data_IF_452383604770
#
_entry.id   IF_452383604770
#
_cell.length_a   1.000
_cell.length_b   1.000
_cell.length_c   1.000
_cell.angle_alpha   90.00
_cell.angle_beta   90.00
_cell.angle_gamma   90.00
#
_symmetry.space_group_name_H-M   'P 1'
#
loop_
_entity.id
_entity.type
_entity.pdbx_description
1 polymer ?
#
# COMPACT_ATOMS: atom_id res chain seq x y z
N UNK A 1 -4.45 13.49 -17.70
CA UNK A 1 -3.30 12.52 -18.21
C UNK A 1 -3.18 11.88 -17.03
N UNK A 2 -2.46 12.36 -16.01
CA UNK A 2 -1.48 11.81 -14.61
C UNK A 2 -2.33 10.80 -14.25
N UNK A 3 -3.67 10.50 -14.07
CA UNK A 3 -4.35 9.83 -13.38
C UNK A 3 -4.62 8.46 -13.84
N UNK A 4 -4.77 8.56 -15.25
CA UNK A 4 -4.73 6.79 -16.12
C UNK A 4 -3.29 6.04 -15.76
N UNK A 5 -2.32 6.62 -15.33
CA UNK A 5 -0.98 6.14 -15.05
C UNK A 5 -0.69 5.35 -13.92
N UNK A 6 -1.61 5.97 -12.56
CA UNK A 6 -2.06 5.25 -11.39
C UNK A 6 -2.46 4.75 -11.84
N UNK A 7 -4.00 4.50 -12.28
CA UNK A 7 -4.62 2.74 -12.40
C UNK A 7 -3.67 1.79 -13.12
N UNK A 8 -2.84 2.03 -14.15
CA UNK A 8 -2.37 0.95 -15.15
C UNK A 8 -2.04 -0.29 -13.96
N UNK A 9 -1.33 -0.67 -12.67
CA UNK A 9 -1.40 -1.12 -11.94
C UNK A 9 -2.88 -2.43 -11.46
N UNK A 10 -3.53 -1.48 -11.36
CA UNK A 10 -5.50 -1.65 -10.86
C UNK A 10 -5.75 -2.69 -12.58
N UNK A 11 -5.35 -2.07 -13.87
CA UNK A 11 -6.22 -2.80 -14.82
C UNK A 11 -5.56 -3.77 -15.37
N UNK A 12 -4.71 -4.36 -14.68
CA UNK A 12 -3.24 -4.89 -15.25
C UNK A 12 -3.52 -6.42 -14.20
N UNK A 13 -4.04 -6.07 -12.57
CA UNK A 13 -4.34 -7.08 -11.60
C UNK A 13 -6.21 -7.54 -12.09
N UNK A 14 -6.66 -6.67 -12.33
CA UNK A 14 -7.83 -6.71 -13.06
C UNK A 14 -7.90 -7.61 -13.79
N UNK A 15 -6.82 -8.07 -15.33
CA UNK A 15 -7.01 -8.92 -16.27
C UNK A 15 -6.59 -10.26 -16.27
N UNK A 16 -5.22 -10.10 -14.86
CA UNK A 16 -4.44 -10.91 -14.97
C UNK A 16 -4.95 -11.90 -13.38
N UNK A 17 -5.37 -10.90 -12.65
CA UNK A 17 -5.52 -11.80 -11.46
C UNK A 17 -6.93 -11.70 -11.15
N UNK A 18 -8.02 -10.82 -10.96
CA UNK A 18 -9.45 -10.71 -10.80
C UNK A 18 -10.00 -11.58 -12.00
N UNK A 19 -10.05 -11.36 -12.86
CA UNK A 19 -10.76 -12.03 -14.33
C UNK A 19 -10.24 -13.53 -13.81
N UNK A 20 -8.99 -14.36 -13.93
CA UNK A 20 -8.90 -16.12 -14.09
C UNK A 20 -10.02 -16.63 -12.76
N UNK A 21 -9.80 -15.36 -11.43
CA UNK A 21 -10.33 -16.10 -10.24
C UNK A 21 -11.48 -16.44 -10.54
N UNK A 22 -12.06 -17.60 -9.90
CA UNK A 22 -13.17 -18.79 -10.07
C UNK A 22 -13.90 -18.03 -8.62
N UNK A 23 -14.58 -16.49 -9.06
CA UNK A 23 -15.74 -16.04 -8.34
C UNK A 23 -16.70 -15.48 -9.18
N UNK A 24 -17.80 -15.68 -8.84
CA UNK A 24 -18.75 -14.59 -9.21
C UNK A 24 -18.70 -13.56 -9.91
N UNK A 25 -19.63 -13.32 -11.19
CA UNK A 25 -19.05 -12.05 -11.50
C UNK A 25 -19.38 -10.59 -10.64
N UNK A 26 -20.75 -10.84 -10.19
CA UNK A 26 -20.53 -10.09 -8.89
C UNK A 26 -19.59 -9.23 -7.94
N UNK A 27 -18.62 -9.88 -7.31
CA UNK A 27 -17.69 -10.03 -6.80
C UNK A 27 -16.21 -9.52 -7.25
N UNK A 28 -16.41 -10.20 -8.73
CA UNK A 28 -15.25 -9.71 -9.75
C UNK A 28 -15.38 -8.41 -9.80
N UNK A 29 -16.86 -7.71 -10.55
CA UNK A 29 -17.36 -6.21 -10.41
C UNK A 29 -16.71 -5.97 -9.44
N UNK A 30 -17.11 -5.65 -8.21
CA UNK A 30 -17.02 -4.86 -6.78
C UNK A 30 -15.22 -5.22 -6.72
N UNK A 31 -14.70 -5.90 -6.60
CA UNK A 31 -13.32 -6.11 -6.77
C UNK A 31 -12.45 -4.91 -7.34
N UNK A 32 -12.70 -5.01 -9.07
CA UNK A 32 -12.66 -4.63 -9.81
C UNK A 32 -12.17 -2.86 -9.76
N UNK A 33 -13.81 -2.20 -9.42
CA UNK A 33 -14.21 -0.73 -8.75
C UNK A 33 -13.39 -0.59 -7.69
N UNK A 34 -13.47 -1.24 -6.39
CA UNK A 34 -12.46 -0.78 -5.46
C UNK A 34 -11.29 -1.05 -5.62
N UNK A 35 -10.12 -1.68 -6.72
CA UNK A 35 -9.14 -1.78 -6.93
C UNK A 35 -8.74 -0.37 -8.09
N UNK A 36 -9.84 0.00 -8.55
CA UNK A 36 -9.88 1.43 -9.59
C UNK A 36 -9.97 2.62 -8.75
N UNK A 37 -10.69 2.79 -7.72
CA UNK A 37 -10.95 3.28 -6.96
C UNK A 37 -9.95 4.02 -5.66
N UNK A 38 -9.14 2.44 -5.22
CA UNK A 38 -7.79 2.81 -4.89
C UNK A 38 -6.85 3.32 -5.19
N UNK A 39 -7.03 3.08 -6.74
CA UNK A 39 -5.65 3.73 -7.54
C UNK A 39 -5.81 5.78 -7.30
N UNK A 40 -7.31 5.86 -7.52
CA UNK A 40 -7.67 7.46 -7.22
C UNK A 40 -7.74 8.42 -6.33
N UNK A 41 -7.06 7.66 -5.36
CA UNK A 41 -7.22 8.45 -3.96
C UNK A 41 -6.41 9.29 -3.85
N UNK A 42 -5.87 10.39 -5.26
CA UNK A 42 -5.41 11.88 -5.10
C UNK A 42 -6.41 12.57 -5.75
N UNK A 43 -7.62 12.02 -6.07
CA UNK A 43 -8.77 12.58 -6.94
C UNK A 43 -9.78 12.49 -5.51
N UNK A 44 -9.95 11.64 -4.77
CA UNK A 44 -10.84 10.92 -3.83
C UNK A 44 -10.27 12.39 -2.63
N UNK A 45 -8.97 12.87 -2.35
CA UNK A 45 -8.84 13.03 -1.50
C UNK A 45 -8.66 14.87 -1.96
N UNK A 46 -8.93 15.19 -3.22
CA UNK A 46 -9.25 16.70 -4.10
C UNK A 46 -10.57 16.82 -3.76
N UNK A 47 -11.70 15.91 -3.43
CA UNK A 47 -12.92 16.47 -2.88
C UNK A 47 -13.15 16.46 -1.72
N UNK A 48 -12.20 15.87 -0.90
CA UNK A 48 -12.23 16.54 0.46
C UNK A 48 -11.96 18.00 1.24
N UNK A 49 -12.26 18.79 1.52
CA UNK A 49 -12.33 20.27 2.16
C UNK A 49 -11.51 20.48 2.55
N UNK A 50 -9.74 20.02 2.58
CA UNK A 50 -8.47 20.15 2.84
C UNK A 50 -7.60 19.84 1.89
N UNK A 51 -6.62 20.35 0.85
CA UNK A 51 -6.23 20.07 0.06
C UNK A 51 -5.20 18.46 0.46
N UNK A 52 -4.20 18.27 -0.72
CA UNK A 52 -3.65 17.09 -0.80
C UNK A 52 -2.69 17.17 0.52
N UNK A 53 -2.22 17.28 1.53
CA UNK A 53 -1.73 17.39 2.74
C UNK A 53 -2.50 17.95 3.60
N UNK A 54 -3.45 18.34 3.80
CA UNK A 54 -4.36 18.81 5.28
C UNK A 54 -4.94 17.31 5.74
N UNK A 55 -4.29 17.63 6.94
CA UNK A 55 -4.65 16.71 8.11
C UNK A 55 -6.16 16.46 8.59
N UNK A 56 -6.74 17.21 7.84
CA UNK A 56 -8.81 16.80 7.94
C UNK A 56 -9.19 15.45 7.68
N UNK A 57 -8.20 14.40 6.88
CA UNK A 57 -8.96 13.17 6.20
C UNK A 57 -8.92 12.25 7.38
N UNK A 58 -10.41 11.68 7.90
CA UNK A 58 -10.37 10.53 8.89
C UNK A 58 -9.06 9.66 8.78
N UNK A 59 -8.35 9.41 9.41
CA UNK A 59 -6.96 8.55 9.60
C UNK A 59 -7.68 6.84 9.53
N UNK A 60 -8.45 6.76 9.14
CA UNK A 60 -9.01 5.23 9.27
C UNK A 60 -9.53 5.25 7.40
N UNK A 61 -9.93 6.44 6.97
CA UNK A 61 -9.84 5.87 5.40
C UNK A 61 -8.26 6.00 4.61
N UNK A 62 -7.51 7.42 5.36
CA UNK A 62 -6.50 7.19 4.91
C UNK A 62 -5.80 5.66 4.91
N UNK A 63 -5.75 5.11 5.82
CA UNK A 63 -5.13 3.74 6.29
C UNK A 63 -5.76 2.79 5.31
N UNK A 64 -6.71 3.13 5.28
CA UNK A 64 -7.72 2.15 4.15
C UNK A 64 -7.65 2.22 2.77
N UNK A 65 -7.63 2.91 2.36
CA UNK A 65 -6.52 3.28 0.67
C UNK A 65 -5.56 3.37 0.61
N UNK A 66 -4.34 3.57 1.56
CA UNK A 66 -3.07 3.04 1.16
C UNK A 66 -3.22 1.30 1.29
N UNK A 67 -3.59 0.98 2.21
CA UNK A 67 -3.77 -0.46 2.63
C UNK A 67 -4.15 -1.25 1.06
N UNK A 68 -5.40 -0.77 0.35
CA UNK A 68 -5.97 -1.20 -0.53
C UNK A 68 -5.06 -1.08 -2.04
N UNK A 69 -4.46 0.17 -1.96
CA UNK A 69 -3.60 0.62 -3.51
C UNK A 69 -2.26 -0.18 -3.36
N UNK A 70 -2.14 -0.42 -1.98
CA UNK A 70 -0.56 -1.08 -1.62
C UNK A 70 -0.64 -2.49 -1.95
N UNK A 71 -2.16 -3.32 -1.66
CA UNK A 71 -2.45 -4.46 -2.18
C UNK A 71 -2.42 -4.98 -3.08
N UNK A 72 -3.16 -3.75 -4.57
CA UNK A 72 -3.16 -3.82 -5.86
C UNK A 72 -1.47 -3.66 -6.54
N UNK A 73 -0.63 -2.93 -5.91
CA UNK A 73 0.93 -2.96 -5.93
C UNK A 73 1.56 -3.81 -5.29
N UNK A 74 1.30 -4.52 -4.85
CA UNK A 74 1.93 -6.16 -4.84
C UNK A 74 1.31 -6.89 -5.25
N UNK A 75 0.52 -6.51 -5.52
CA UNK A 75 -0.21 -8.15 -6.13
C UNK A 75 -0.05 -7.62 -7.93
N UNK A 76 0.00 -6.93 -8.13
CA UNK A 76 1.04 -6.29 -9.84
C UNK A 76 2.59 -7.30 -9.79
N UNK A 77 3.07 -6.72 -8.62
CA UNK A 77 4.68 -7.28 -8.17
C UNK A 77 4.45 -8.57 -8.92
N UNK A 78 3.31 -9.39 -7.93
CA UNK A 78 3.76 -10.98 -7.43
C UNK A 78 3.29 -11.44 -9.10
N UNK A 79 2.18 -10.63 -9.56
CA UNK A 79 1.69 -11.50 -10.87
C UNK A 79 3.29 -11.49 -12.12
N UNK A 80 3.83 -10.25 -11.96
CA UNK A 80 4.73 -10.08 -13.00
C UNK A 80 6.00 -11.11 -12.68
N UNK A 81 6.19 -11.47 -11.16
CA UNK A 81 7.09 -12.52 -11.07
C UNK A 81 6.63 -14.33 -11.34
N UNK A 82 5.57 -14.40 -10.71
CA UNK A 82 4.62 -15.59 -11.76
C UNK A 82 4.48 -15.41 -12.58
N UNK A 83 4.50 -14.55 -13.60
CA UNK A 83 4.69 -14.59 -14.99
C UNK A 83 5.80 -14.45 -15.97
N UNK A 84 6.66 -13.93 -15.19
CA UNK A 84 8.07 -14.47 -15.36
C UNK A 84 8.76 -15.97 -15.40
N UNK A 85 8.29 -16.30 -14.10
CA UNK A 85 8.85 -17.66 -13.64
C UNK A 85 8.45 -18.90 -14.15
N UNK A 86 7.01 -18.25 -14.96
CA UNK A 86 5.90 -19.16 -16.05
C UNK A 86 6.76 -19.16 -17.41
N UNK A 87 6.93 -17.63 -17.89
CA UNK A 87 7.40 -17.62 -19.10
C UNK A 87 8.99 -18.48 -18.99
N UNK A 88 9.89 -18.45 -18.46
CA UNK A 88 11.32 -19.17 -17.91
C UNK A 88 11.14 -20.66 -17.79
N UNK A 89 10.16 -21.31 -17.05
CA UNK A 89 9.70 -22.52 -17.02
C UNK A 89 9.24 -23.19 -17.98
N UNK A 90 7.91 -22.51 -19.27
CA UNK A 90 8.03 -22.88 -20.10
C UNK A 90 9.46 -22.60 -21.39
N UNK A 91 10.38 -21.94 -21.39
CA UNK A 91 11.52 -21.98 -22.46
C UNK A 91 12.57 -23.34 -22.04
N UNK A 92 12.29 -23.47 -20.92
CA UNK A 92 13.25 -24.79 -20.11
C UNK A 92 12.33 -26.01 -20.67
N UNK A 93 10.88 -25.63 -21.13
CA UNK A 93 10.20 -26.99 -21.77
C UNK A 93 9.54 -27.63 -20.54
N UNK A 94 9.37 -27.29 -19.26
CA UNK A 94 8.77 -27.56 -18.25
C UNK A 94 7.76 -26.65 -17.85
N UNK A 95 6.73 -26.30 -18.44
CA UNK A 95 5.48 -25.47 -18.20
C UNK A 95 4.93 -25.75 -16.73
N UNK A 96 4.94 -24.67 -16.00
CA UNK A 96 4.50 -24.67 -14.85
C UNK A 96 2.64 -23.94 -14.63
N UNK A 97 1.70 -24.53 -14.77
CA UNK A 97 0.23 -24.46 -14.53
C UNK A 97 0.38 -23.72 -13.44
N UNK A 98 -0.20 -22.71 -13.50
CA UNK A 98 -0.19 -21.62 -11.72
C UNK A 98 -2.23 -22.40 -11.59
N UNK A 99 -2.07 -22.85 -10.13
CA UNK A 99 -3.08 -23.60 -9.35
C UNK A 99 -4.32 -22.95 -8.93
N UNK A 100 -4.99 -22.46 -8.64
CA UNK A 100 -6.41 -21.84 -8.48
C UNK A 100 -5.57 -21.41 -7.09
N UNK A 101 -5.17 -22.62 -6.13
CA UNK A 101 -5.16 -22.53 -5.25
C UNK A 101 -3.52 -21.11 -4.83
N UNK A 102 -2.92 -21.63 -5.82
CA UNK A 102 -1.75 -20.62 -5.83
C UNK A 102 -2.25 -19.38 -6.00
N UNK A 103 -2.87 -18.88 -7.06
CA UNK A 103 -3.97 -17.63 -6.83
C UNK A 103 -4.27 -16.87 -5.49
N UNK A 104 -5.26 -17.55 -5.19
CA UNK A 104 -5.82 -17.28 -3.54
C UNK A 104 -4.50 -16.91 -2.42
N UNK A 105 -3.58 -18.11 -2.99
CA UNK A 105 -2.48 -17.41 -1.49
C UNK A 105 -1.57 -15.96 -2.04
N UNK A 106 -1.45 -15.64 -3.46
CA UNK A 106 -0.85 -14.90 -3.60
C UNK A 106 -1.73 -13.22 -3.30
N UNK A 107 -2.99 -13.46 -3.42
CA UNK A 107 -4.03 -12.31 -3.30
C UNK A 107 -4.13 -12.23 -1.53
N UNK A 108 -4.37 -13.28 -1.06
CA UNK A 108 -3.86 -13.04 0.61
C UNK A 108 -2.35 -12.91 1.06
N UNK A 109 -1.27 -13.39 0.70
CA UNK A 109 0.03 -12.93 0.86
C UNK A 109 -0.08 -11.23 0.51
N UNK A 110 -0.55 -10.80 -0.65
CA UNK A 110 -0.10 -9.41 -0.80
C UNK A 110 -1.22 -8.27 -0.20
N UNK A 111 -2.72 -8.66 0.43
CA UNK A 111 -3.20 -8.20 1.42
C UNK A 111 -2.34 -8.02 2.90
N UNK A 112 -2.13 -8.89 2.83
CA UNK A 112 -1.47 -9.44 4.75
C UNK A 112 0.19 -7.87 4.25
N UNK A 113 0.89 -8.36 3.69
CA UNK A 113 2.42 -7.73 3.63
C UNK A 113 1.75 -5.99 3.20
N UNK A 114 0.57 -5.92 2.52
CA UNK A 114 0.19 -4.53 2.61
C UNK A 114 -0.14 -4.46 3.88
N UNK A 115 -1.37 -4.72 4.36
CA UNK A 115 -1.37 -4.58 5.76
C UNK A 115 -0.30 -4.51 6.86
N UNK A 116 1.14 -5.22 6.90
CA UNK A 116 1.93 -4.80 7.76
C UNK A 116 2.35 -3.39 7.14
N UNK A 117 2.92 -3.63 5.77
CA UNK A 117 3.59 -2.35 5.13
C UNK A 117 3.15 -0.90 5.86
N UNK A 118 1.49 -0.87 6.18
CA UNK A 118 0.81 0.14 6.46
C UNK A 118 1.04 0.28 7.97
N UNK A 119 1.04 -0.68 8.54
CA UNK A 119 1.30 -0.90 9.85
C UNK A 119 2.25 -0.68 10.21
N UNK A 120 3.68 -0.81 9.57
CA UNK A 120 4.85 -0.01 10.18
C UNK A 120 5.07 1.65 9.80
N UNK A 121 4.05 1.78 8.72
CA UNK A 121 4.54 2.76 7.94
C UNK A 121 3.79 3.71 9.07
N UNK A 122 2.70 3.69 9.55
CA UNK A 122 2.10 4.34 10.56
C UNK A 122 2.40 4.93 11.46
N UNK A 123 3.27 3.65 12.34
CA UNK A 123 4.05 4.01 13.43
C UNK A 123 4.61 4.98 13.93
N UNK A 124 4.17 5.68 15.13
CA UNK A 124 4.76 7.02 15.94
C UNK A 124 5.91 6.34 16.16
N UNK A 125 7.21 6.92 15.77
CA UNK A 125 8.46 7.14 16.69
C UNK A 125 8.09 7.01 17.65
N UNK A 126 8.98 6.37 18.75
CA UNK A 126 8.93 7.03 20.46
C UNK A 126 9.41 8.07 20.37
N UNK A 127 8.71 9.24 21.85
CA UNK A 127 9.47 10.57 21.82
C UNK A 127 10.72 10.23 22.60
N UNK A 128 11.97 10.46 22.30
CA UNK A 128 13.04 10.08 23.47
C UNK A 128 13.36 11.65 24.28
N UNK A 129 12.86 11.10 25.55
CA UNK A 129 13.37 12.45 26.39
C UNK A 129 14.74 12.08 27.14
N UNK A 130 15.69 12.89 26.59
CA UNK A 130 16.91 12.94 27.20
C UNK A 130 17.72 13.92 27.55
N UNK A 131 17.87 13.66 29.02
CA UNK A 131 18.16 14.67 29.75
C UNK A 131 19.74 15.18 29.75
N UNK A 132 20.00 16.74 29.48
CA UNK A 132 21.31 16.55 29.12
C UNK A 132 21.83 17.46 30.17
N UNK A 133 22.76 16.87 31.03
CA UNK A 133 23.63 17.39 32.23
C UNK A 133 24.98 18.27 31.42
N UNK A 134 24.49 20.44 31.57
CA UNK A 134 25.82 20.79 31.02
C UNK A 134 26.66 21.36 31.70
N UNK A 135 27.62 21.06 32.45
CA UNK A 135 28.92 21.58 33.25
C UNK A 135 28.43 23.24 33.26
N UNK A 136 28.64 24.07 33.84
CA UNK A 136 28.71 25.49 33.87
C UNK A 136 27.37 25.92 33.04
N UNK A 137 26.35 25.07 33.23
CA UNK A 137 24.81 25.86 32.85
C UNK A 137 24.55 27.21 33.47
N UNK A 138 24.42 28.54 32.80
CA UNK A 138 23.90 29.50 33.57
C UNK A 138 22.49 28.89 34.30
N UNK A 139 21.94 29.82 35.40
CA UNK A 139 20.62 29.14 36.03
C UNK A 139 19.83 29.91 35.00
N UNK A 140 19.61 30.75 34.09
CA UNK A 140 18.70 30.92 33.26
C UNK A 140 18.14 30.12 32.78
N UNK A 141 19.07 29.26 32.13
CA UNK A 141 18.80 27.85 31.11
C UNK A 141 18.50 26.63 31.56
N UNK A 142 18.74 26.62 33.43
CA UNK A 142 18.06 24.97 33.62
C UNK A 142 16.44 25.29 33.68
N UNK A 143 16.79 23.90 33.37
CA UNK A 143 14.99 23.32 32.84
C UNK A 143 14.49 23.68 31.53
N UNK A 144 15.86 24.34 30.67
CA UNK A 144 15.09 24.14 29.50
C UNK A 144 14.99 23.37 28.56
N UNK A 145 13.77 23.29 27.41
CA UNK A 145 13.23 21.76 27.14
C UNK A 145 13.56 22.55 25.66
N UNK A 146 14.23 21.16 24.65
CA UNK A 146 14.80 21.36 23.36
C UNK A 146 13.69 20.48 22.35
N UNK A 147 12.86 20.37 21.66
CA UNK A 147 12.28 19.57 20.76
C UNK A 147 12.75 19.59 19.39
N UNK A 148 13.28 18.47 19.09
CA UNK A 148 14.30 18.43 18.00
C UNK A 148 12.95 17.41 17.43
N UNK A 149 12.64 17.84 15.92
CA UNK A 149 11.87 17.45 14.82
C UNK A 149 13.10 17.08 13.68
N UNK A 150 13.11 15.28 13.80
CA UNK A 150 13.38 15.07 12.84
C UNK A 150 12.97 14.08 11.72
#
# INVERSE_FOLDING_TARGET
MFHLIFSLPSWYVIARVIIPLSLPLSVKILLSALALLASQYLLVSRFTSGGIFSAEMPRAIIILFNWAYGTVLLLAVFQIVLDAVMLLALLLRHPLPLSPGARYLTVLLAMGLAAFGVQQAIRVPPVKEVTLFLPNLPAEFDGYQLLQLT
#
